data_IF_925358834392
#
_entry.id   IF_925358834392
#
_cell.length_a   1.000
_cell.length_b   1.000
_cell.length_c   1.000
_cell.angle_alpha   90.00
_cell.angle_beta   90.00
_cell.angle_gamma   90.00
#
_symmetry.space_group_name_H-M   'P 1'
#
loop_
_entity.id
_entity.type
_entity.pdbx_description
1 polymer ?
#
# COMPACT_ATOMS: atom_id res chain seq x y z
N UNK A 1 5.41 -7.28 -60.62
CA UNK A 1 4.08 -6.29 -61.18
C UNK A 1 2.51 -6.55 -60.41
N UNK A 2 2.22 -5.81 -59.40
CA UNK A 2 0.55 -5.65 -59.49
C UNK A 2 0.26 -5.04 -58.11
N UNK A 3 0.56 -4.02 -57.82
CA UNK A 3 -0.36 -2.38 -58.47
C UNK A 3 -1.33 -2.52 -56.89
N UNK A 4 -0.90 -1.59 -56.08
CA UNK A 4 -1.92 -0.83 -55.00
C UNK A 4 -3.25 -0.61 -55.34
N UNK A 5 -4.00 -0.68 -54.73
CA UNK A 5 -5.13 -0.18 -54.53
C UNK A 5 -5.70 0.71 -52.83
N UNK A 6 -6.08 1.55 -52.79
CA UNK A 6 -6.22 2.66 -51.94
C UNK A 6 -7.73 2.34 -51.74
N UNK A 7 -8.32 1.95 -51.11
CA UNK A 7 -9.85 2.52 -50.74
C UNK A 7 -10.13 3.66 -49.26
N UNK A 8 -9.93 4.81 -49.64
CA UNK A 8 -11.04 5.83 -48.66
C UNK A 8 -11.99 5.96 -48.95
N UNK A 9 -12.70 5.81 -47.41
CA UNK A 9 -14.23 6.11 -47.21
C UNK A 9 -14.21 6.59 -45.91
N UNK A 10 -14.11 7.94 -45.26
CA UNK A 10 -14.94 8.85 -45.63
C UNK A 10 -15.97 8.61 -44.79
N UNK A 11 -16.51 9.39 -43.59
CA UNK A 11 -17.56 9.68 -43.08
C UNK A 11 -17.62 9.95 -41.17
N UNK A 12 -17.75 11.00 -41.16
CA UNK A 12 -18.88 11.29 -40.29
C UNK A 12 -18.05 11.20 -38.52
N UNK A 13 -17.43 12.82 -37.98
CA UNK A 13 -17.16 13.07 -37.22
C UNK A 13 -18.59 13.39 -36.24
N UNK A 14 -19.16 13.31 -35.14
CA UNK A 14 -20.26 13.66 -34.63
C UNK A 14 -19.53 14.34 -33.40
N UNK A 15 -19.83 15.21 -33.41
CA UNK A 15 -19.69 16.01 -32.24
C UNK A 15 -20.74 15.98 -31.13
N UNK A 16 -20.82 15.31 -30.23
CA UNK A 16 -21.90 15.72 -29.21
C UNK A 16 -20.80 16.72 -27.76
N UNK A 17 -21.73 17.82 -27.79
CA UNK A 17 -21.63 18.99 -26.85
C UNK A 17 -22.72 18.42 -25.67
N UNK A 18 -22.21 18.36 -24.72
CA UNK A 18 -23.07 18.18 -23.02
C UNK A 18 -22.27 19.31 -22.84
N UNK A 19 -24.00 19.82 -22.68
CA UNK A 19 -24.19 21.10 -21.71
C UNK A 19 -23.64 21.02 -20.31
N UNK A 20 -22.82 22.07 -19.67
CA UNK A 20 -22.73 22.12 -18.21
C UNK A 20 -23.76 23.32 -17.91
N UNK A 21 -24.56 22.65 -17.25
CA UNK A 21 -25.51 23.43 -16.01
C UNK A 21 -24.63 24.01 -14.86
N UNK A 22 -24.30 25.46 -14.83
CA UNK A 22 -24.11 25.95 -14.01
C UNK A 22 -24.93 26.45 -12.73
N UNK A 23 -25.34 25.59 -11.35
CA UNK A 23 -26.11 26.35 -10.34
C UNK A 23 -25.65 27.53 -9.76
N UNK A 24 -25.79 28.70 -9.94
CA UNK A 24 -25.33 29.72 -8.74
C UNK A 24 -25.99 29.58 -7.51
N UNK A 25 -25.41 29.02 -6.60
CA UNK A 25 -25.76 29.64 -5.24
C UNK A 25 -25.92 31.45 -4.94
N UNK A 26 -26.48 31.86 -4.20
CA UNK A 26 -26.94 33.19 -4.56
C UNK A 26 -26.18 33.49 -2.68
N UNK A 27 -25.36 34.69 -2.75
CA UNK A 27 -24.86 35.05 -1.47
C UNK A 27 -25.87 35.95 -0.97
N UNK A 28 -26.59 35.51 0.46
CA UNK A 28 -27.17 36.48 1.22
C UNK A 28 -26.53 37.57 1.59
N UNK A 29 -26.46 38.52 1.70
CA UNK A 29 -26.30 39.83 2.43
C UNK A 29 -27.02 40.60 3.58
N UNK A 30 -26.39 40.38 4.85
CA UNK A 30 -26.89 40.76 6.22
C UNK A 30 -26.39 42.02 5.97
N UNK A 31 -27.91 43.18 6.22
CA UNK A 31 -27.64 44.32 6.19
C UNK A 31 -27.39 44.62 8.08
N UNK A 32 -26.84 45.28 8.36
CA UNK A 32 -26.43 46.37 9.23
C UNK A 32 -27.43 47.26 9.57
N UNK A 33 -28.03 47.20 10.40
CA UNK A 33 -28.85 48.48 10.67
C UNK A 33 -28.28 49.68 12.35
N UNK A 34 -27.87 50.67 11.89
CA UNK A 34 -27.44 50.94 13.19
C UNK A 34 -28.30 52.12 13.75
N UNK A 35 -28.48 51.87 15.36
CA UNK A 35 -29.24 52.66 15.96
C UNK A 35 -28.75 52.80 17.02
N UNK A 36 -27.84 54.29 16.76
CA UNK A 36 -27.75 55.85 17.61
C UNK A 36 -28.38 55.74 19.06
N UNK A 37 -27.80 55.62 20.31
CA UNK A 37 -28.16 56.48 21.48
C UNK A 37 -27.33 56.79 22.55
N UNK A 38 -27.34 57.94 22.90
CA UNK A 38 -26.12 58.26 23.41
C UNK A 38 -26.41 58.25 24.96
N UNK A 39 -25.65 58.20 26.05
CA UNK A 39 -25.28 58.49 26.87
C UNK A 39 -24.70 57.75 28.15
N UNK A 40 -23.66 58.10 29.09
CA UNK A 40 -23.31 57.75 30.30
C UNK A 40 -22.09 57.55 30.21
N UNK A 41 -21.07 58.23 30.46
CA UNK A 41 -19.82 57.90 30.80
C UNK A 41 -19.46 56.89 32.47
N UNK A 42 -18.73 56.08 32.06
CA UNK A 42 -17.99 55.44 33.47
C UNK A 42 -16.82 55.16 32.98
N UNK A 43 -15.52 55.25 33.89
CA UNK A 43 -14.16 55.36 33.94
C UNK A 43 -14.07 53.69 34.24
N UNK A 44 -13.85 53.26 33.32
CA UNK A 44 -13.64 51.35 34.07
C UNK A 44 -11.88 51.44 33.55
N UNK A 45 -10.98 51.34 34.63
CA UNK A 45 -9.88 51.38 34.62
C UNK A 45 -9.74 49.76 33.57
N UNK A 46 -9.76 49.63 32.73
CA UNK A 46 -9.57 48.16 32.11
C UNK A 46 -8.06 47.24 32.73
N UNK A 47 -8.40 46.49 33.47
CA UNK A 47 -7.04 45.79 33.83
C UNK A 47 -7.15 44.54 32.83
N UNK A 48 -5.80 44.72 31.85
CA UNK A 48 -5.41 43.74 30.91
C UNK A 48 -5.31 42.14 31.79
N UNK A 49 -6.47 41.21 32.05
CA UNK A 49 -6.30 39.71 31.86
C UNK A 49 -5.87 39.11 31.46
N UNK A 50 -4.45 39.00 30.95
CA UNK A 50 -4.67 37.96 29.88
C UNK A 50 -4.70 36.43 30.41
N UNK A 51 -5.82 36.47 29.45
CA UNK A 51 -6.03 34.80 29.59
C UNK A 51 -4.82 33.94 29.46
N UNK A 52 -4.68 33.14 30.47
CA UNK A 52 -3.89 32.14 29.98
C UNK A 52 -3.70 31.43 29.01
N UNK A 53 -2.45 31.44 27.73
CA UNK A 53 -2.91 30.43 26.75
C UNK A 53 -3.05 28.76 27.55
N UNK A 54 -3.89 28.25 26.91
CA UNK A 54 -4.06 26.96 26.66
C UNK A 54 -2.81 26.40 26.90
N UNK A 55 -2.35 25.10 27.38
CA UNK A 55 -1.25 24.39 27.73
C UNK A 55 -1.37 23.74 26.15
N UNK A 56 -0.10 24.07 25.74
CA UNK A 56 0.16 23.20 24.84
C UNK A 56 0.27 21.83 24.60
N UNK A 57 -0.46 21.27 23.80
CA UNK A 57 -0.55 19.62 23.68
C UNK A 57 0.97 19.45 24.45
N UNK A 58 1.03 17.76 24.89
CA UNK A 58 1.98 17.67 25.01
C UNK A 58 3.09 17.20 24.16
N UNK A 59 4.24 17.65 23.88
CA UNK A 59 4.89 17.26 22.73
C UNK A 59 5.30 16.24 23.48
N UNK A 60 4.77 14.49 23.13
CA UNK A 60 5.43 13.07 23.03
C UNK A 60 6.41 12.82 21.82
N UNK A 61 7.44 13.50 21.61
CA UNK A 61 8.47 13.60 21.58
C UNK A 61 9.19 12.44 22.33
N UNK A 62 9.20 11.23 21.97
CA UNK A 62 10.19 10.41 22.47
C UNK A 62 11.31 10.87 22.12
N UNK A 63 12.26 10.23 23.37
CA UNK A 63 13.77 10.31 23.58
C UNK A 63 13.91 9.50 22.09
N UNK A 64 14.06 9.56 21.04
CA UNK A 64 14.33 8.83 19.94
C UNK A 64 15.37 9.70 18.93
N UNK A 65 16.07 9.37 18.32
CA UNK A 65 17.67 9.46 17.55
C UNK A 65 16.35 10.31 16.39
N UNK A 66 16.26 11.50 16.32
CA UNK A 66 16.08 12.72 15.00
C UNK A 66 16.24 12.00 13.86
N UNK A 67 15.38 11.58 13.05
CA UNK A 67 15.87 10.97 11.16
C UNK A 67 14.93 11.75 10.74
N UNK A 68 14.96 11.90 9.10
CA UNK A 68 14.78 12.20 7.95
C UNK A 68 14.32 10.95 7.43
N UNK A 69 12.83 11.30 6.69
CA UNK A 69 11.39 10.33 5.84
C UNK A 69 12.09 9.32 5.04
N UNK A 70 13.35 9.59 4.32
CA UNK A 70 14.26 9.05 3.78
C UNK A 70 15.27 7.57 4.25
N UNK A 71 14.93 8.49 5.76
CA UNK A 71 15.87 7.24 6.43
C UNK A 71 15.34 5.58 6.17
N UNK A 72 16.26 4.88 6.11
CA UNK A 72 16.55 3.05 5.93
C UNK A 72 17.55 2.87 7.30
N UNK A 73 17.15 1.25 7.65
CA UNK A 73 18.09 0.96 8.24
C UNK A 73 19.45 -0.02 7.64
N UNK A 74 20.28 0.19 6.31
CA UNK A 74 21.28 0.00 5.37
C UNK A 74 22.36 0.20 6.46
N UNK A 75 22.12 1.56 7.10
CA UNK A 75 23.46 1.74 7.90
C UNK A 75 24.33 0.71 9.10
N UNK A 76 22.77 -0.03 9.28
CA UNK A 76 22.64 -0.54 10.80
C UNK A 76 23.10 -2.02 10.08
N UNK A 77 23.11 -2.30 8.94
CA UNK A 77 23.31 -4.16 8.52
C UNK A 77 24.63 -4.59 9.60
N UNK A 78 24.30 -5.55 10.10
CA UNK A 78 24.68 -6.94 10.33
C UNK A 78 25.17 -6.98 12.08
N UNK A 79 23.82 -5.61 12.70
CA UNK A 79 23.49 -5.53 13.97
C UNK A 79 22.04 -6.08 14.18
N UNK A 80 21.76 -7.32 13.80
CA UNK A 80 20.92 -8.10 13.86
C UNK A 80 20.31 -8.25 15.30
N UNK A 81 18.92 -8.61 15.59
CA UNK A 81 18.75 -8.25 17.48
C UNK A 81 18.66 -7.10 17.76
N UNK A 82 19.44 -6.20 17.49
CA UNK A 82 19.70 -4.60 18.38
C UNK A 82 18.28 -3.73 17.79
N UNK A 83 18.10 -3.41 18.59
CA UNK A 83 16.73 -2.20 18.65
C UNK A 83 17.20 -0.32 18.91
N UNK A 84 16.59 -0.09 17.70
CA UNK A 84 16.95 1.49 17.77
C UNK A 84 15.86 2.07 17.86
N UNK A 85 15.63 3.23 18.42
CA UNK A 85 14.45 4.24 18.51
C UNK A 85 14.55 5.17 17.73
N UNK A 86 13.93 6.32 16.71
CA UNK A 86 14.22 6.82 15.58
C UNK A 86 12.68 8.01 16.21
N UNK A 87 12.53 9.38 15.99
CA UNK A 87 12.32 9.92 15.82
C UNK A 87 11.40 10.96 14.36
N UNK A 88 10.36 10.25 13.97
CA UNK A 88 10.24 11.21 12.94
C UNK A 88 9.29 12.41 12.85
N UNK A 89 10.06 13.26 12.34
CA UNK A 89 9.19 14.77 12.16
C UNK A 89 8.30 14.83 12.12
N UNK A 90 7.25 16.05 12.27
CA UNK A 90 5.76 16.14 11.37
C UNK A 90 6.01 16.38 9.62
N UNK A 91 4.98 16.43 9.22
CA UNK A 91 4.70 16.94 8.31
C UNK A 91 6.09 16.09 7.20
N UNK A 92 5.57 14.65 7.16
CA UNK A 92 6.71 14.20 6.65
C UNK A 92 5.60 13.80 4.89
N UNK A 93 6.86 12.79 4.15
CA UNK A 93 6.13 12.26 2.77
C UNK A 93 6.91 11.17 2.65
N UNK A 94 5.50 10.43 1.70
CA UNK A 94 6.08 9.07 0.96
C UNK A 94 7.23 8.70 0.63
N UNK A 95 8.11 7.78 1.31
CA UNK A 95 9.00 6.80 0.39
C UNK A 95 8.40 5.37 0.51
N UNK A 96 9.63 5.01 -0.37
CA UNK A 96 9.44 3.53 -0.81
C UNK A 96 10.04 2.60 0.23
N UNK A 97 8.84 1.70 0.50
CA UNK A 97 8.72 0.74 1.16
C UNK A 97 8.25 -0.78 0.99
N UNK A 98 9.39 -1.87 1.23
CA UNK A 98 9.12 -3.24 0.72
C UNK A 98 8.90 -3.87 1.91
N UNK A 99 8.23 -4.85 1.50
CA UNK A 99 7.37 -5.73 2.83
C UNK A 99 6.36 -5.37 3.73
N UNK A 100 6.00 -6.13 4.58
CA UNK A 100 4.84 -5.90 5.36
C UNK A 100 4.70 -6.58 6.56
N UNK A 101 4.44 -5.97 7.31
CA UNK A 101 5.29 -5.91 8.52
C UNK A 101 6.23 -6.42 9.12
N UNK A 102 7.27 -7.39 8.25
CA UNK A 102 8.57 -7.51 7.90
C UNK A 102 8.94 -6.62 7.15
N UNK A 103 10.14 -5.55 6.68
CA UNK A 103 10.30 -4.92 5.96
C UNK A 103 11.92 -4.77 5.65
N UNK A 104 11.88 -5.16 4.37
CA UNK A 104 14.19 -5.03 3.90
C UNK A 104 14.31 -3.29 4.74
N UNK A 105 15.43 -3.93 4.65
CA UNK A 105 16.39 -3.11 5.53
C UNK A 105 16.72 -1.11 4.56
N UNK A 106 16.41 -1.46 3.44
CA UNK A 106 16.50 -0.57 2.45
C UNK A 106 14.95 0.61 2.82
N UNK A 107 14.22 -0.09 3.32
CA UNK A 107 12.86 0.38 3.24
C UNK A 107 12.68 1.67 4.04
N UNK A 108 11.91 2.99 3.87
CA UNK A 108 11.91 4.37 4.71
C UNK A 108 11.06 3.64 5.96
N UNK A 109 11.91 3.78 7.03
CA UNK A 109 11.50 3.50 8.41
C UNK A 109 10.32 4.65 9.00
N UNK A 110 9.84 5.83 9.07
CA UNK A 110 9.29 6.18 8.93
C UNK A 110 7.81 6.21 8.00
N UNK A 111 7.92 5.64 6.66
CA UNK A 111 6.66 5.43 6.05
C UNK A 111 6.31 4.17 6.14
N UNK A 112 7.61 3.01 6.52
CA UNK A 112 6.86 2.09 7.14
C UNK A 112 6.51 2.25 8.57
N UNK A 113 6.83 3.10 9.45
CA UNK A 113 6.00 3.52 10.42
C UNK A 113 4.75 3.83 10.35
N UNK A 114 4.17 4.36 9.31
CA UNK A 114 2.87 5.15 8.92
C UNK A 114 2.37 4.05 8.39
N UNK A 115 2.61 3.19 7.50
CA UNK A 115 2.19 1.75 6.87
C UNK A 115 1.64 0.66 8.64
N UNK A 116 2.56 0.74 9.45
CA UNK A 116 2.19 -0.07 10.39
C UNK A 116 1.01 0.51 11.42
N UNK A 117 0.58 1.72 11.39
CA UNK A 117 -0.23 2.59 12.16
C UNK A 117 0.11 3.11 13.26
N UNK A 118 1.72 2.87 13.84
CA UNK A 118 2.63 3.63 14.59
C UNK A 118 2.54 4.87 14.87
N UNK A 119 2.53 5.65 13.60
CA UNK A 119 3.01 7.11 13.71
C UNK A 119 1.94 7.90 12.52
N UNK A 120 1.70 8.83 12.05
CA UNK A 120 0.93 9.56 10.63
C UNK A 120 2.10 10.42 10.14
N UNK A 121 1.91 10.76 9.32
CA UNK A 121 2.37 11.56 8.51
C UNK A 121 2.68 13.12 9.21
N UNK A 122 1.44 13.62 9.54
CA UNK A 122 0.87 15.09 9.78
C UNK A 122 1.68 15.22 11.13
N UNK A 123 1.84 14.10 12.15
CA UNK A 123 2.23 14.77 13.08
C UNK A 123 3.68 13.85 14.03
N UNK A 124 4.08 12.78 13.07
CA UNK A 124 5.35 12.34 13.09
C UNK A 124 5.04 11.34 14.16
N UNK A 125 6.19 10.77 14.97
CA UNK A 125 5.82 10.08 15.91
C UNK A 125 7.09 9.08 16.28
N UNK A 126 7.53 8.81 16.88
CA UNK A 126 8.84 7.63 17.63
C UNK A 126 8.38 6.38 17.64
N UNK A 127 9.21 5.84 16.72
CA UNK A 127 9.54 4.30 16.33
C UNK A 127 10.24 3.79 16.84
N UNK A 128 10.51 2.58 17.27
CA UNK A 128 11.20 1.90 18.21
C UNK A 128 11.52 0.49 16.68
N UNK A 129 12.32 -0.01 16.26
CA UNK A 129 12.77 -1.04 14.97
C UNK A 129 13.81 -2.07 15.87
N UNK A 130 13.44 -2.89 15.07
CA UNK A 130 14.46 -4.53 15.54
C UNK A 130 14.76 -4.84 14.14
N UNK A 131 16.18 -4.93 14.07
CA UNK A 131 16.57 -5.68 13.34
C UNK A 131 16.67 -6.92 12.74
N UNK A 132 16.71 -7.78 12.07
CA UNK A 132 16.84 -9.05 11.95
C UNK A 132 17.55 -9.36 10.38
N UNK A 133 17.07 -11.11 10.34
CA UNK A 133 18.23 -11.63 9.03
C UNK A 133 17.25 -11.33 8.21
N UNK A 134 17.59 -11.48 7.07
CA UNK A 134 16.85 -11.17 5.60
C UNK A 134 15.97 -12.15 5.23
N UNK A 135 15.30 -12.25 4.62
CA UNK A 135 14.28 -13.11 4.09
C UNK A 135 14.36 -13.49 2.18
N UNK A 136 13.39 -14.61 2.06
CA UNK A 136 13.85 -14.93 0.85
C UNK A 136 12.41 -14.15 0.18
N UNK A 137 11.14 -14.04 0.56
CA UNK A 137 9.83 -12.80 0.24
C UNK A 137 9.37 -11.95 1.23
N UNK A 138 9.44 -10.83 0.72
CA UNK A 138 8.50 -9.66 1.02
C UNK A 138 7.17 -9.56 0.81
N UNK A 139 6.40 -9.29 1.39
CA UNK A 139 4.69 -9.11 0.82
C UNK A 139 4.57 -7.99 1.15
N UNK A 140 3.37 -7.60 0.34
CA UNK A 140 2.96 -6.22 0.07
C UNK A 140 1.26 -5.91 1.09
N UNK A 141 1.23 -4.88 1.48
CA UNK A 141 -0.15 -4.60 0.97
C UNK A 141 -0.50 -2.91 1.49
N UNK A 142 -2.12 -2.77 1.64
CA UNK A 142 -2.01 -1.18 1.83
C UNK A 142 -2.77 -0.91 3.05
N UNK A 143 -2.44 -0.29 4.14
CA UNK A 143 -2.30 0.12 5.13
C UNK A 143 -2.23 1.64 5.67
N UNK A 144 -2.83 2.02 6.17
CA UNK A 144 -3.08 3.83 6.42
C UNK A 144 -2.33 4.83 5.82
N UNK A 145 -3.70 4.88 4.45
CA UNK A 145 -2.76 5.13 3.07
C UNK A 145 -1.38 5.19 2.91
N UNK A 146 -0.89 4.07 2.91
CA UNK A 146 0.67 3.70 2.25
C UNK A 146 0.33 1.96 1.54
N UNK A 147 0.75 2.17 0.36
CA UNK A 147 0.81 0.76 -0.13
C UNK A 147 2.06 0.56 -0.30
N UNK A 148 2.85 -0.79 0.16
CA UNK A 148 3.95 -1.47 0.31
C UNK A 148 4.06 -2.07 -1.25
N UNK A 149 5.31 -2.48 -1.30
CA UNK A 149 5.52 -3.12 -2.61
C UNK A 149 5.98 -4.86 -2.29
N UNK A 150 5.51 -5.74 -3.09
CA UNK A 150 6.45 -7.07 -2.53
C UNK A 150 7.73 -7.21 -3.19
N UNK A 151 8.63 -7.73 -2.17
CA UNK A 151 10.16 -7.74 -2.69
C UNK A 151 10.69 -9.15 -2.67
N UNK A 152 11.79 -9.99 -3.76
CA UNK A 152 12.39 -10.87 -3.16
C UNK A 152 13.24 -10.97 -2.12
N UNK A 153 13.97 -12.14 -2.33
CA UNK A 153 15.49 -11.85 -1.62
C UNK A 153 16.33 -10.81 -1.39
N UNK A 154 16.09 -10.46 0.21
CA UNK A 154 16.70 -9.40 0.92
C UNK A 154 17.71 -10.03 2.30
N UNK A 155 18.84 -9.56 1.73
CA UNK A 155 19.54 -10.22 2.94
C UNK A 155 19.73 -9.29 4.71
N UNK A 156 19.09 -8.15 4.75
CA UNK A 156 18.84 -7.72 5.97
C UNK A 156 17.31 -7.12 6.09
N UNK A 157 16.63 -7.02 7.51
CA UNK A 157 15.36 -6.74 7.59
C UNK A 157 15.12 -5.94 9.09
N UNK A 158 13.80 -4.87 8.83
CA UNK A 158 13.37 -4.78 10.17
C UNK A 158 11.98 -4.87 10.99
N UNK A 159 11.90 -4.88 11.83
CA UNK A 159 10.79 -5.30 12.60
C UNK A 159 10.23 -4.54 13.03
N UNK A 160 9.06 -3.72 13.78
CA UNK A 160 8.63 -2.79 14.76
C UNK A 160 8.58 -3.07 15.98
N UNK A 161 9.16 -2.95 17.28
CA UNK A 161 8.94 -3.20 18.21
C UNK A 161 7.70 -2.89 19.09
N UNK A 162 6.52 -3.55 19.33
CA UNK A 162 5.39 -3.32 19.81
C UNK A 162 5.57 -4.19 20.59
N UNK A 163 4.08 -4.56 21.83
CA UNK A 163 3.98 -5.68 23.07
C UNK A 163 3.45 -6.94 21.61
N UNK A 164 3.54 -6.97 20.70
CA UNK A 164 2.87 -7.99 19.53
C UNK A 164 3.75 -8.41 18.80
N UNK A 165 5.03 -8.10 18.76
CA UNK A 165 6.06 -7.84 17.44
C UNK A 165 6.03 -9.63 17.17
N UNK A 166 6.38 -10.09 18.07
CA UNK A 166 6.18 -12.10 18.10
C UNK A 166 5.49 -12.57 17.55
N UNK A 167 4.29 -11.93 17.78
CA UNK A 167 2.87 -12.76 16.73
C UNK A 167 3.05 -12.15 15.37
N UNK A 168 3.11 -11.00 15.28
CA UNK A 168 3.29 -10.08 13.92
C UNK A 168 4.51 -11.07 13.18
N UNK A 169 5.27 -11.37 14.01
CA UNK A 169 6.15 -11.85 12.84
C UNK A 169 6.36 -13.21 12.86
N UNK A 170 6.30 -14.11 13.50
CA UNK A 170 4.93 -15.43 13.46
C UNK A 170 4.48 -15.61 11.86
N UNK A 171 3.47 -14.47 11.98
CA UNK A 171 2.31 -14.39 11.14
C UNK A 171 2.73 -14.35 10.15
N UNK A 172 3.61 -13.62 9.87
CA UNK A 172 4.09 -13.24 8.61
C UNK A 172 5.65 -14.08 8.02
N UNK A 173 5.94 -15.06 8.75
CA UNK A 173 6.79 -16.19 8.31
C UNK A 173 6.15 -17.14 7.82
N UNK A 174 4.69 -17.15 8.47
CA UNK A 174 4.00 -18.15 8.22
C UNK A 174 3.26 -18.18 6.92
N UNK A 175 2.55 -17.06 6.38
CA UNK A 175 2.46 -16.52 5.40
C UNK A 175 2.84 -15.13 4.80
N UNK A 176 3.00 -15.03 3.56
CA UNK A 176 3.20 -13.29 3.05
C UNK A 176 2.13 -12.63 2.68
N UNK A 177 2.12 -11.51 2.98
CA UNK A 177 0.95 -10.30 2.71
C UNK A 177 1.01 -10.47 0.95
N UNK A 178 -0.10 -10.55 0.49
CA UNK A 178 0.01 -10.18 -1.01
C UNK A 178 -1.56 -9.15 -1.47
N UNK A 179 -0.88 -8.41 -2.32
CA UNK A 179 -1.86 -7.57 -3.19
C UNK A 179 -2.88 -8.40 -4.02
N UNK A 180 -3.45 -7.89 -4.90
CA UNK A 180 -4.54 -8.62 -5.88
C UNK A 180 -3.34 -8.40 -6.91
N UNK A 181 -2.63 -7.46 -7.43
CA UNK A 181 -1.92 -7.28 -8.51
C UNK A 181 -0.68 -8.55 -8.13
N UNK A 182 -0.31 -8.71 -6.88
CA UNK A 182 0.96 -9.79 -6.83
C UNK A 182 0.90 -11.15 -7.71
N UNK A 183 2.12 -11.14 -8.18
CA UNK A 183 2.67 -12.44 -9.03
C UNK A 183 3.39 -12.53 -8.19
N UNK A 184 4.15 -14.32 -8.83
CA UNK A 184 5.02 -15.37 -8.33
C UNK A 184 6.15 -14.69 -9.05
N UNK A 185 6.32 -14.00 -10.35
CA UNK A 185 7.35 -13.86 -11.10
C UNK A 185 8.62 -13.32 -10.17
N UNK A 186 8.30 -13.08 -8.79
CA UNK A 186 9.17 -12.23 -7.80
C UNK A 186 10.09 -13.05 -6.92
N UNK A 187 9.39 -14.55 -7.06
CA UNK A 187 9.55 -15.51 -6.54
C UNK A 187 11.40 -16.16 -7.04
N UNK A 188 12.20 -16.88 -5.80
CA UNK A 188 13.27 -17.46 -6.83
C UNK A 188 12.65 -18.47 -7.61
N UNK A 189 13.50 -19.10 -8.58
CA UNK A 189 13.13 -20.31 -9.18
C UNK A 189 13.31 -21.43 -8.73
N UNK A 190 12.44 -22.07 -7.82
CA UNK A 190 12.80 -23.22 -6.91
C UNK A 190 11.43 -23.91 -7.67
N UNK A 191 11.43 -24.83 -8.82
CA UNK A 191 10.43 -25.62 -8.98
C UNK A 191 9.81 -27.07 -7.98
N UNK A 192 8.60 -27.02 -7.90
CA UNK A 192 8.31 -27.59 -6.74
C UNK A 192 8.15 -27.38 -5.20
N UNK A 193 9.23 -26.05 -5.25
CA UNK A 193 8.76 -25.13 -3.95
C UNK A 193 7.23 -24.47 -3.97
N UNK A 194 6.71 -24.36 -2.51
CA UNK A 194 5.98 -24.43 -2.15
C UNK A 194 5.50 -22.72 -1.43
N UNK A 195 4.50 -21.98 -1.55
CA UNK A 195 4.91 -20.63 -0.78
C UNK A 195 3.48 -20.32 -0.10
N UNK A 196 3.22 -19.84 0.74
CA UNK A 196 1.62 -19.11 1.68
C UNK A 196 1.87 -18.06 1.35
N UNK A 197 0.28 -17.35 0.64
CA UNK A 197 -0.03 -15.87 0.80
C UNK A 197 -1.01 -15.87 1.31
N UNK A 198 -1.21 -14.61 1.52
CA UNK A 198 -2.53 -13.91 2.03
C UNK A 198 -3.34 -12.79 1.55
N UNK A 199 -4.41 -13.01 0.95
CA UNK A 199 -4.86 -12.60 -0.02
C UNK A 199 -5.88 -11.25 0.84
N UNK A 200 -5.96 -10.11 0.52
CA UNK A 200 -6.80 -9.45 1.16
C UNK A 200 -8.72 -9.44 1.11
N UNK A 201 -9.40 -9.03 1.66
CA UNK A 201 -10.77 -9.29 1.80
C UNK A 201 -11.21 -7.84 0.43
N UNK A 202 -12.00 -7.64 -0.41
CA UNK A 202 -12.51 -6.30 -1.05
C UNK A 202 -11.59 -6.87 -2.37
N UNK A 203 -11.64 -8.30 -3.15
CA UNK A 203 -10.53 -8.14 -4.27
C UNK A 203 -10.99 -7.21 -5.46
N UNK A 204 -10.04 -7.12 -6.48
CA UNK A 204 -9.94 -6.38 -7.63
C UNK A 204 -9.11 -7.49 -8.60
N UNK A 205 -9.98 -7.00 -9.68
CA UNK A 205 -8.99 -7.74 -10.93
C UNK A 205 -7.91 -7.46 -11.83
N UNK A 206 -7.38 -8.40 -11.75
CA UNK A 206 -5.83 -8.13 -12.67
C UNK A 206 -5.81 -9.35 -13.05
N UNK A 207 -4.69 -9.43 -13.71
CA UNK A 207 -4.19 -10.37 -14.80
C UNK A 207 -3.80 -11.55 -14.83
N UNK A 208 -4.56 -12.46 -15.31
CA UNK A 208 -4.38 -13.75 -15.07
C UNK A 208 -4.36 -15.08 -16.81
N UNK A 209 -3.24 -15.70 -16.84
CA UNK A 209 -3.32 -16.49 -17.91
C UNK A 209 -2.99 -18.01 -17.03
N UNK A 210 -3.83 -18.25 -18.18
CA UNK A 210 -3.91 -20.20 -18.19
C UNK A 210 -5.28 -20.65 -17.12
N UNK A 211 -4.88 -21.89 -17.30
CA UNK A 211 -6.08 -22.35 -15.98
C UNK A 211 -5.02 -23.78 -15.62
N UNK A 212 -5.54 -23.94 -14.01
CA UNK A 212 -5.06 -24.82 -13.48
C UNK A 212 -3.63 -25.00 -13.17
N UNK A 213 -2.77 -24.86 -13.96
CA UNK A 213 -1.10 -24.02 -14.38
C UNK A 213 -1.76 -22.71 -14.77
N UNK A 214 -0.66 -21.80 -14.05
CA UNK A 214 -1.15 -20.35 -14.25
C UNK A 214 0.74 -19.64 -14.86
N UNK A 215 0.72 -18.88 -15.29
CA UNK A 215 2.02 -17.92 -15.43
C UNK A 215 2.47 -17.50 -14.90
N UNK A 216 3.71 -17.47 -14.07
CA UNK A 216 4.62 -16.89 -12.88
C UNK A 216 3.95 -15.17 -12.71
N UNK A 217 3.83 -14.95 -13.71
CA UNK A 217 3.40 -13.17 -13.53
C UNK A 217 1.63 -12.96 -13.80
N UNK A 218 1.44 -13.95 -13.59
CA UNK A 218 -0.42 -14.29 -13.33
C UNK A 218 -0.82 -13.65 -11.91
N UNK A 219 -1.88 -13.27 -12.00
CA UNK A 219 -2.08 -12.84 -10.36
C UNK A 219 -2.41 -13.92 -9.10
N UNK A 220 -1.56 -13.71 -8.51
CA UNK A 220 -1.60 -15.28 -7.20
C UNK A 220 -3.03 -14.94 -6.57
N UNK A 221 -3.80 -13.92 -6.55
CA UNK A 221 -5.48 -13.97 -5.32
C UNK A 221 -6.09 -14.37 -6.48
N UNK A 222 -5.91 -13.48 -7.84
CA UNK A 222 -7.21 -14.26 -8.49
C UNK A 222 -7.02 -15.29 -9.36
N UNK A 223 -5.70 -15.88 -9.52
CA UNK A 223 -5.41 -17.42 -9.52
C UNK A 223 -6.77 -18.57 -8.75
N UNK A 224 -6.28 -17.71 -7.41
CA UNK A 224 -6.91 -18.51 -6.54
C UNK A 224 -8.17 -18.43 -5.90
N UNK A 225 -9.10 -17.54 -6.65
CA UNK A 225 -10.17 -17.20 -6.85
C UNK A 225 -10.73 -17.93 -8.10
N UNK A 226 -10.18 -18.10 -9.40
CA UNK A 226 -10.42 -18.99 -10.29
C UNK A 226 -10.49 -20.69 -10.14
N UNK A 227 -9.72 -20.88 -9.66
CA UNK A 227 -8.79 -22.31 -8.89
C UNK A 227 -10.27 -22.73 -7.72
N UNK A 228 -11.20 -21.62 -7.50
CA UNK A 228 -11.89 -22.18 -6.56
C UNK A 228 -11.28 -21.94 -4.64
N UNK A 229 -9.83 -21.35 -4.54
CA UNK A 229 -9.61 -21.36 -3.27
C UNK A 229 -10.17 -20.48 -2.07
N UNK A 230 -10.54 -19.34 -3.16
CA UNK A 230 -10.29 -18.28 -2.20
C UNK A 230 -12.09 -17.50 -3.17
N UNK A 231 -12.87 -16.74 -2.47
CA UNK A 231 -13.81 -15.46 -2.76
C UNK A 231 -12.61 -14.14 -2.90
N UNK A 232 -13.65 -13.12 -4.11
CA UNK A 232 -13.23 -11.72 -4.10
C UNK A 232 -13.06 -11.17 -2.77
N UNK A 233 -14.70 -11.47 -2.01
CA UNK A 233 -15.12 -10.72 -0.84
C UNK A 233 -14.09 -10.67 0.28
N UNK A 234 -14.15 -12.41 0.49
CA UNK A 234 -13.32 -12.96 1.91
C UNK A 234 -12.23 -12.30 1.76
N UNK A 235 -11.25 -12.61 0.81
CA UNK A 235 -9.65 -13.12 0.79
C UNK A 235 -9.77 -14.38 1.14
N UNK A 236 -8.35 -14.29 1.55
CA UNK A 236 -7.96 -15.66 2.63
C UNK A 236 -6.38 -16.13 2.30
N UNK A 237 -6.28 -17.40 2.61
CA UNK A 237 -4.90 -17.85 2.70
C UNK A 237 -4.90 -18.78 1.27
N UNK A 238 -3.93 -18.77 0.91
CA UNK A 238 -3.60 -19.74 -0.45
C UNK A 238 -2.42 -20.12 -0.83
N UNK A 239 -2.64 -20.82 -0.87
CA UNK A 239 -0.58 -21.84 -1.14
C UNK A 239 -0.66 -21.89 -3.03
N UNK A 240 0.52 -21.81 -3.31
CA UNK A 240 0.95 -22.39 -4.31
C UNK A 240 2.04 -22.83 -4.54
N UNK A 241 2.33 -23.69 -5.50
CA UNK A 241 3.64 -24.58 -5.86
C UNK A 241 4.35 -23.92 -7.13
N UNK A 242 5.28 -23.76 -7.01
CA UNK A 242 6.16 -23.37 -7.79
C UNK A 242 6.49 -24.75 -9.49
N UNK A 243 6.27 -24.44 -10.33
CA UNK A 243 6.81 -25.10 -11.36
C UNK A 243 7.66 -24.81 -12.95
N UNK A 244 7.68 -25.72 -13.48
CA UNK A 244 8.68 -25.46 -14.76
C UNK A 244 7.14 -24.16 -15.62
N UNK A 245 7.83 -23.67 -16.80
CA UNK A 245 6.49 -23.08 -17.70
C UNK A 245 6.36 -24.60 -18.95
N UNK A 246 5.14 -23.85 -19.21
CA UNK A 246 4.49 -24.61 -20.17
C UNK A 246 4.85 -23.95 -21.77
N UNK A 247 4.86 -24.74 -22.73
CA UNK A 247 4.58 -24.13 -23.93
C UNK A 247 3.08 -23.42 -24.66
N UNK A 248 2.38 -23.72 -23.79
CA UNK A 248 0.80 -22.98 -23.93
C UNK A 248 0.21 -23.14 -22.97
N UNK A 249 -0.75 -21.89 -22.74
CA UNK A 249 -1.98 -21.89 -21.48
C UNK A 249 -2.82 -21.67 -22.24
N UNK A 250 -3.98 -22.33 -21.47
CA UNK A 250 -5.43 -21.92 -21.98
C UNK A 250 -6.13 -21.64 -21.16
N UNK A 251 -6.72 -20.27 -21.20
CA UNK A 251 -7.83 -19.26 -20.31
C UNK A 251 -9.37 -20.31 -20.97
N UNK A 252 -9.59 -19.37 -19.54
CA UNK A 252 -11.04 -20.15 -19.29
C UNK A 252 -11.70 -19.33 -18.40
N UNK A 253 -13.01 -19.07 -17.64
CA UNK A 253 -13.91 -18.15 -16.95
C UNK A 253 -14.54 -19.64 -16.01
N UNK A 254 -14.28 -19.02 -14.47
CA UNK A 254 -14.33 -19.92 -13.47
C UNK A 254 -14.50 -18.67 -12.52
N UNK A 255 -15.72 -19.39 -11.43
CA UNK A 255 -16.05 -18.40 -10.03
C UNK A 255 -15.99 -16.91 -10.40
N UNK A 256 -16.62 -16.46 -11.91
CA UNK A 256 -16.53 -14.93 -12.03
C UNK A 256 -15.05 -14.76 -12.46
N UNK A 257 -13.81 -15.36 -11.85
CA UNK A 257 -12.67 -14.89 -12.80
C UNK A 257 -12.00 -15.50 -14.42
N UNK A 258 -12.22 -14.21 -15.48
CA UNK A 258 -11.73 -14.79 -16.45
C UNK A 258 -10.29 -14.44 -16.50
N UNK A 259 -9.57 -16.03 -16.67
CA UNK A 259 -8.04 -15.95 -17.44
C UNK A 259 -7.80 -15.81 -19.08
N UNK A 260 -6.79 -16.04 -19.37
CA UNK A 260 -6.66 -15.15 -21.02
C UNK A 260 -5.74 -16.97 -21.53
N UNK A 261 -5.64 -16.89 -22.44
CA UNK A 261 -4.44 -17.71 -22.92
C UNK A 261 -3.15 -17.19 -23.35
N UNK A 262 -2.07 -17.94 -23.32
CA UNK A 262 -1.07 -17.20 -23.41
C UNK A 262 0.19 -18.12 -24.21
N UNK A 263 0.77 -18.35 -24.65
CA UNK A 263 2.00 -19.16 -25.36
C UNK A 263 2.78 -19.33 -24.49
N UNK A 264 4.67 -19.73 -24.86
CA UNK A 264 5.56 -20.14 -23.85
C UNK A 264 5.64 -19.50 -22.90
N UNK A 265 5.65 -19.74 -21.75
CA UNK A 265 5.98 -18.55 -20.63
C UNK A 265 7.08 -20.21 -19.87
N UNK A 266 8.51 -18.67 -19.20
CA UNK A 266 9.49 -19.99 -18.48
C UNK A 266 8.93 -20.56 -17.64
N UNK A 267 8.16 -20.06 -16.52
CA UNK A 267 7.56 -19.82 -15.05
C UNK A 267 5.86 -20.33 -14.79
N UNK A 268 5.53 -21.38 -14.32
CA UNK A 268 4.05 -21.17 -14.12
C UNK A 268 4.28 -21.53 -12.42
N UNK A 269 2.99 -21.83 -11.98
CA UNK A 269 2.52 -22.08 -10.53
C UNK A 269 0.97 -22.86 -10.60
N UNK A 270 1.11 -24.11 -9.85
CA UNK A 270 -0.46 -24.54 -9.42
C UNK A 270 -0.64 -23.38 -8.30
N UNK A 271 -2.11 -23.67 -7.99
CA UNK A 271 -2.57 -23.61 -6.76
C UNK A 271 -2.86 -24.58 -6.00
N UNK A 272 -3.09 -24.52 -4.70
CA UNK A 272 -2.72 -26.29 -3.94
C UNK A 272 -4.31 -26.03 -3.32
#
# INVERSE_FOLDING_TARGET
VFRLERRIIGGCVLLLLAAIVLASAGCSKLKNENSNSSGGGHTSTATNTSLPSPPAPPSSAGEGTPTTWEANATSLNGKDGQTFTLACSPGGTVHSVWGSDIYTADSSICTAGVHSGLITYQQGGTVTIELRPGRTIYGSSERSGVTTSPYGSYPHSFVFKTPNTEAVVREAEDQTAALWNTSASMLSIENGKTYKFKCPSGGKESSVWGTDIYTADSSICNAAVHAGKLTTESGGRVTIELRPGESAYKGTTRNGIKTNDYGKYAQSFAVK
#
